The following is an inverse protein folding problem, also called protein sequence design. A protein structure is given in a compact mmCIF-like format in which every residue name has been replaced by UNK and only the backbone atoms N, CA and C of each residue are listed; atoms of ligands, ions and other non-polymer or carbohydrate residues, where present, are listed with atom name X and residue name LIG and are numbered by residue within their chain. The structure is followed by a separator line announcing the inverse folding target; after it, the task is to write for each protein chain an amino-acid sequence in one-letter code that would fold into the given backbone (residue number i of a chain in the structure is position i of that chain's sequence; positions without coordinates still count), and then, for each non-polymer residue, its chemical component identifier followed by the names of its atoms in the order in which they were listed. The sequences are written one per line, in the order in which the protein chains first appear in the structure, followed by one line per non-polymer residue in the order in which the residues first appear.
data_IF_856226011087
#
_entry.id   IF_856226011087
#
_cell.length_a   1.000
_cell.length_b   1.000
_cell.length_c   1.000
_cell.angle_alpha   90.00
_cell.angle_beta   90.00
_cell.angle_gamma   90.00
#
_symmetry.space_group_name_H-M   'P 1'
#
loop_
_entity.id
_entity.type
_entity.pdbx_description
1 polymer ?
#
# COMPACT_ATOMS: atom_id res chain seq x y z
N UNK A 1 -5.03 -0.30 6.15
CA UNK A 1 -4.80 -1.73 6.98
C UNK A 1 -3.34 -2.81 6.41
N UNK A 2 -3.37 -2.71 5.37
CA UNK A 2 -2.41 -3.70 4.55
C UNK A 2 -1.22 -3.24 4.78
N UNK A 3 -1.11 -1.82 4.26
CA UNK A 3 0.07 -1.48 4.12
C UNK A 3 1.41 -1.49 5.37
N UNK A 4 0.56 -1.60 6.79
CA UNK A 4 1.37 -1.36 7.89
C UNK A 4 2.47 -2.41 8.16
N UNK A 5 1.83 -3.71 7.51
CA UNK A 5 2.38 -5.06 8.37
C UNK A 5 3.11 -5.56 6.89
N UNK A 6 3.19 -5.20 5.82
CA UNK A 6 3.86 -4.64 4.88
C UNK A 6 5.58 -4.37 4.59
N UNK A 7 5.31 -3.00 5.65
CA UNK A 7 6.36 -2.28 6.00
C UNK A 7 7.59 -2.82 6.55
N UNK A 8 7.48 -4.12 7.26
CA UNK A 8 8.52 -4.34 7.89
C UNK A 8 9.35 -5.52 7.18
N UNK A 9 8.67 -6.59 6.15
CA UNK A 9 9.05 -7.06 4.80
C UNK A 9 9.84 -6.09 3.91
N UNK A 10 9.92 -5.10 3.73
CA UNK A 10 10.80 -3.92 2.90
C UNK A 10 12.08 -3.48 3.64
N UNK A 11 11.77 -3.91 4.94
CA UNK A 11 13.12 -3.84 5.67
C UNK A 11 14.31 -4.57 5.74
N UNK A 12 14.17 -5.64 5.29
CA UNK A 12 15.14 -6.62 5.53
C UNK A 12 15.38 -6.61 3.74
N UNK A 13 15.17 -5.64 2.77
CA UNK A 13 15.28 -5.92 1.49
C UNK A 13 16.18 -4.45 1.18
N UNK A 14 16.16 -3.87 2.18
CA UNK A 14 16.67 -2.40 1.75
C UNK A 14 18.04 -1.96 2.04
N UNK A 15 19.07 -2.76 2.16
CA UNK A 15 20.56 -2.81 1.69
C UNK A 15 21.22 -4.03 0.95
N UNK A 16 21.35 -3.53 -0.66
CA UNK A 16 21.76 -4.21 -1.63
C UNK A 16 23.31 -3.31 -1.80
N UNK A 17 24.39 -4.12 -1.89
CA UNK A 17 25.11 -3.47 -1.97
C UNK A 17 25.71 -2.99 -3.48
N UNK A 18 26.31 -1.73 -3.43
CA UNK A 18 26.32 -1.23 -4.80
C UNK A 18 27.27 -2.52 -6.07
N UNK A 19 26.80 -2.71 -6.67
CA UNK A 19 27.65 -3.34 -7.81
C UNK A 19 28.83 -2.64 -8.55
N UNK A 20 30.30 -2.99 -7.83
CA UNK A 20 31.42 -2.66 -8.54
C UNK A 20 31.26 -2.72 -9.97
N UNK A 21 31.30 -1.62 -11.11
CA UNK A 21 31.94 -1.65 -12.23
C UNK A 21 32.94 -0.69 -12.27
N UNK A 22 34.75 -1.13 -12.74
CA UNK A 22 35.39 -0.42 -12.75
C UNK A 22 35.49 0.36 -14.39
N UNK A 23 35.65 1.27 -14.69
CA UNK A 23 35.81 1.57 -15.92
C UNK A 23 36.93 2.07 -16.05
N UNK A 24 38.43 1.14 -16.66
CA UNK A 24 39.45 1.77 -17.06
C UNK A 24 39.64 2.63 -18.32
N UNK A 25 40.02 4.10 -18.24
CA UNK A 25 40.66 4.88 -19.33
C UNK A 25 41.69 5.89 -19.28
N UNK A 26 42.73 5.48 -19.79
CA UNK A 26 44.19 5.96 -19.60
C UNK A 26 43.71 7.74 -20.10
N UNK A 27 45.45 8.14 -19.61
CA UNK A 27 46.38 9.62 -20.73
C UNK A 27 45.23 10.56 -20.83
N UNK A 28 45.83 11.67 -19.79
CA UNK A 28 46.36 13.16 -20.43
C UNK A 28 47.23 13.35 -19.21
N UNK A 29 48.32 13.68 -18.96
CA UNK A 29 49.25 14.25 -18.38
C UNK A 29 49.74 15.42 -18.55
N UNK A 30 49.77 17.08 -17.73
CA UNK A 30 50.04 17.77 -17.85
C UNK A 30 49.39 19.30 -16.46
N UNK A 31 49.95 19.19 -15.33
CA UNK A 31 48.45 20.09 -14.58
C UNK A 31 48.22 18.86 -13.24
N UNK A 32 49.29 17.80 -13.22
CA UNK A 32 48.48 16.62 -12.53
C UNK A 32 49.16 16.66 -10.67
N UNK A 33 49.63 17.53 -9.37
CA UNK A 33 49.94 16.83 -8.85
C UNK A 33 48.84 17.99 -7.76
N UNK A 34 48.57 18.73 -7.75
CA UNK A 34 46.91 19.49 -6.97
C UNK A 34 45.77 18.80 -7.17
N UNK A 35 45.42 18.97 -8.67
CA UNK A 35 43.96 17.80 -8.45
C UNK A 35 44.25 16.12 -8.19
N UNK A 36 45.41 15.59 -8.22
CA UNK A 36 45.37 14.62 -7.88
C UNK A 36 45.48 14.11 -6.48
N UNK A 37 45.95 14.94 -5.49
CA UNK A 37 45.83 15.05 -4.03
C UNK A 37 44.13 15.58 -3.71
N UNK A 38 43.74 16.62 -4.61
CA UNK A 38 42.48 16.66 -3.75
C UNK A 38 41.46 15.31 -4.82
N UNK A 39 41.51 14.70 -5.47
CA UNK A 39 40.51 13.68 -6.37
C UNK A 39 41.12 12.09 -5.48
N UNK A 40 42.08 12.22 -4.68
CA UNK A 40 42.31 11.36 -3.86
C UNK A 40 41.83 11.39 -2.53
N UNK A 41 41.69 12.62 -1.72
CA UNK A 41 41.33 13.65 -0.77
C UNK A 41 39.48 12.94 -0.99
N UNK A 42 38.62 13.16 -2.05
CA UNK A 42 37.52 13.34 -2.57
C UNK A 42 37.01 11.83 -2.18
N UNK A 43 37.90 10.43 -2.56
CA UNK A 43 37.41 9.38 -2.91
C UNK A 43 37.82 8.54 -1.49
N UNK A 44 39.02 9.46 -0.84
CA UNK A 44 39.16 8.61 0.47
C UNK A 44 37.95 9.39 1.52
N UNK A 45 37.32 10.17 1.57
CA UNK A 45 36.33 10.72 2.40
C UNK A 45 35.13 10.06 1.65
N UNK A 46 34.97 10.06 0.48
CA UNK A 46 33.88 9.12 -0.16
C UNK A 46 33.32 7.50 0.77
N UNK A 47 34.66 6.96 0.46
CA UNK A 47 34.52 5.52 1.12
C UNK A 47 34.79 5.73 3.10
N UNK A 48 35.66 7.04 3.62
CA UNK A 48 34.74 7.09 5.01
C UNK A 48 33.44 7.18 5.21
N UNK A 49 32.62 8.26 4.08
CA UNK A 49 31.20 8.22 4.26
C UNK A 49 30.17 6.98 4.03
N UNK A 50 31.06 6.26 3.50
CA UNK A 50 29.96 4.69 2.74
C UNK A 50 30.35 3.99 4.18
N UNK A 51 31.81 3.69 4.75
CA UNK A 51 31.90 3.19 5.80
C UNK A 51 31.43 3.46 7.30
N UNK A 52 31.04 5.28 7.31
CA UNK A 52 30.46 5.47 8.28
C UNK A 52 28.69 5.60 8.31
N UNK A 53 28.00 5.08 7.07
CA UNK A 53 26.97 4.65 6.65
C UNK A 53 26.40 3.46 6.94
N UNK A 54 26.98 2.63 6.37
CA UNK A 54 27.28 0.89 6.84
C UNK A 54 27.05 0.71 8.62
N UNK A 55 27.88 1.63 9.28
CA UNK A 55 28.16 1.32 10.59
C UNK A 55 27.09 2.10 11.66
N UNK A 56 26.39 3.05 10.71
CA UNK A 56 25.08 3.70 11.53
C UNK A 56 25.84 5.39 12.04
N UNK A 57 26.25 5.45 11.59
CA UNK A 57 27.25 6.99 12.38
C UNK A 57 26.44 7.54 10.96
N UNK A 58 25.28 8.22 10.71
CA UNK A 58 24.41 9.32 10.29
C UNK A 58 25.34 10.50 10.02
N UNK A 59 26.04 11.12 11.01
CA UNK A 59 26.14 12.53 11.59
C UNK A 59 27.80 12.43 10.83
N UNK A 60 28.60 11.48 10.99
CA UNK A 60 29.73 11.29 10.52
C UNK A 60 29.87 11.04 9.11
N UNK A 61 28.82 10.45 8.12
CA UNK A 61 28.28 9.82 7.27
C UNK A 61 28.17 10.89 5.97
N UNK A 62 27.27 11.76 6.99
CA UNK A 62 27.04 13.41 6.63
C UNK A 62 28.11 14.31 6.33
N UNK A 63 28.98 14.33 7.13
CA UNK A 63 30.43 15.28 7.32
C UNK A 63 31.09 14.76 6.10
N UNK A 64 31.29 13.68 6.05
CA UNK A 64 31.94 13.14 4.82
C UNK A 64 31.92 12.93 3.68
N UNK A 65 30.68 12.94 3.04
CA UNK A 65 29.69 13.38 1.69
C UNK A 65 29.92 14.36 1.62
N UNK A 66 29.41 15.48 2.79
CA UNK A 66 29.78 16.50 2.29
C UNK A 66 30.95 17.24 2.00
N UNK A 67 32.23 16.95 2.71
CA UNK A 67 33.74 17.46 2.44
C UNK A 67 33.96 16.66 0.59
N UNK A 68 33.18 15.82 0.26
CA UNK A 68 33.14 14.98 -1.41
C UNK A 68 32.80 16.08 -2.04
N UNK A 69 31.27 16.79 -1.77
CA UNK A 69 30.54 17.85 -2.61
C UNK A 69 31.87 19.53 -2.41
N UNK A 70 32.11 19.74 -1.47
CA UNK A 70 33.29 20.68 -1.09
C UNK A 70 34.27 20.51 -2.29
N UNK A 71 35.06 19.20 -2.57
CA UNK A 71 35.87 19.19 -3.51
C UNK A 71 34.91 18.94 -4.83
N UNK A 72 34.58 18.19 -5.25
CA UNK A 72 33.41 17.74 -6.28
C UNK A 72 31.77 17.79 -6.08
N UNK A 73 31.49 19.37 -6.39
CA UNK A 73 30.23 19.53 -6.18
C UNK A 73 29.11 18.80 -7.32
N UNK A 74 29.53 18.23 -8.67
CA UNK A 74 28.88 17.36 -9.60
C UNK A 74 29.34 15.82 -8.94
N UNK A 75 29.59 15.82 -7.83
CA UNK A 75 29.45 14.11 -7.53
C UNK A 75 27.87 13.27 -7.12
N UNK A 76 27.04 13.06 -8.32
CA UNK A 76 25.79 12.42 -8.12
C UNK A 76 26.03 11.18 -6.62
N UNK A 77 27.30 10.78 -6.61
CA UNK A 77 27.05 9.44 -5.31
C UNK A 77 27.24 10.20 -4.02
N UNK A 78 27.50 11.43 -3.83
CA UNK A 78 27.90 11.81 -2.51
C UNK A 78 26.25 12.31 -2.37
N UNK A 79 25.90 13.13 -3.43
CA UNK A 79 24.39 13.66 -3.16
C UNK A 79 22.89 12.19 -2.99
N UNK A 80 23.49 11.61 -3.39
CA UNK A 80 22.53 9.84 -3.46
C UNK A 80 22.91 9.79 -1.85
N UNK A 81 23.67 9.43 -1.90
CA UNK A 81 24.41 9.45 0.09
C UNK A 81 23.53 10.19 1.31
N UNK A 82 24.04 10.98 0.83
CA UNK A 82 22.57 12.49 1.49
C UNK A 82 21.33 12.40 1.38
N UNK A 83 21.16 12.09 0.16
CA UNK A 83 19.44 11.60 -0.14
C UNK A 83 19.43 10.48 1.04
N UNK A 84 20.20 9.50 1.30
CA UNK A 84 19.91 7.95 1.77
C UNK A 84 20.23 8.77 3.28
N UNK A 85 20.80 9.21 3.46
CA UNK A 85 20.68 9.91 5.57
C UNK A 85 19.88 10.73 5.70
N UNK A 86 19.06 11.26 4.79
CA UNK A 86 18.02 11.93 5.40
C UNK A 86 16.94 10.84 5.17
N UNK A 87 16.41 10.28 4.04
CA UNK A 87 15.33 8.68 4.28
C UNK A 87 15.90 8.31 5.80
N UNK A 88 16.74 7.98 6.05
CA UNK A 88 17.12 7.27 7.30
C UNK A 88 16.63 8.10 8.48
N UNK A 89 17.06 9.63 8.53
CA UNK A 89 16.07 10.73 9.49
C UNK A 89 14.66 10.54 9.22
N UNK A 90 14.04 10.22 8.07
CA UNK A 90 12.44 10.38 7.63
C UNK A 90 12.30 11.73 7.27
N UNK A 91 13.39 12.80 7.08
CA UNK A 91 13.21 13.92 6.15
C UNK A 91 13.28 13.29 4.60
N UNK A 92 12.04 13.30 4.10
CA UNK A 92 11.15 12.68 3.14
C UNK A 92 11.68 13.73 1.89
N UNK A 93 11.15 14.99 2.45
CA UNK A 93 11.57 16.24 1.81
C UNK A 93 12.91 16.75 1.15
N UNK A 94 14.05 16.38 1.75
CA UNK A 94 15.35 16.83 1.96
C UNK A 94 15.42 15.59 1.17
N UNK A 95 15.53 14.29 1.22
CA UNK A 95 15.66 13.26 0.71
C UNK A 95 15.33 13.53 -0.97
N UNK A 96 14.66 13.79 -1.23
CA UNK A 96 13.89 13.79 -2.78
C UNK A 96 14.66 14.60 -3.49
N UNK A 97 14.54 15.82 -2.67
CA UNK A 97 15.80 16.82 -3.52
C UNK A 97 17.06 16.63 -3.45
N UNK A 98 17.88 15.92 -2.93
CA UNK A 98 19.29 15.52 -2.67
C UNK A 98 19.28 14.30 -3.90
N UNK A 99 18.41 13.51 -3.73
CA UNK A 99 18.34 12.42 -4.93
C UNK A 99 17.79 12.79 -6.45
N UNK A 100 17.00 13.59 -6.64
CA UNK A 100 16.68 14.53 -7.61
C UNK A 100 17.66 15.48 -8.19
N UNK A 101 18.99 15.51 -6.98
CA UNK A 101 19.80 16.04 -7.81
C UNK A 101 20.89 15.46 -8.45
N UNK A 102 21.35 14.57 -7.72
CA UNK A 102 21.85 13.27 -7.87
C UNK A 102 21.65 12.80 -9.29
N UNK A 103 20.53 12.62 -9.80
CA UNK A 103 19.85 12.46 -11.01
C UNK A 103 20.25 13.41 -12.31
N UNK A 104 19.74 14.32 -11.78
CA UNK A 104 20.40 15.46 -12.67
C UNK A 104 21.73 15.35 -13.29
N UNK A 105 22.63 14.94 -12.03
CA UNK A 105 23.93 14.76 -12.51
C UNK A 105 24.38 13.72 -13.32
N UNK A 106 23.46 12.39 -12.81
CA UNK A 106 24.29 11.46 -13.54
C UNK A 106 23.03 10.34 -13.70
N UNK A 107 22.33 10.90 -14.55
CA UNK A 107 20.68 10.35 -14.78
C UNK A 107 20.74 8.33 -15.62
N UNK A 108 21.87 7.85 -15.71
CA UNK A 108 22.26 6.47 -15.82
C UNK A 108 22.68 5.67 -14.77
N UNK A 109 22.37 6.23 -13.22
CA UNK A 109 22.74 5.17 -12.13
C UNK A 109 21.47 4.92 -11.66
N UNK A 110 21.18 3.76 -12.29
CA UNK A 110 19.92 2.85 -11.72
C UNK A 110 19.60 3.05 -10.20
N UNK A 111 20.80 3.00 -9.16
CA UNK A 111 20.56 2.96 -7.62
C UNK A 111 20.22 4.71 -7.33
N UNK A 112 20.22 5.40 -7.95
CA UNK A 112 19.31 6.76 -7.65
C UNK A 112 18.18 6.91 -8.31
N UNK A 113 17.59 6.09 -8.96
CA UNK A 113 15.71 5.69 -9.39
C UNK A 113 15.60 5.68 -8.25
N UNK A 114 16.57 3.78 -8.06
CA UNK A 114 15.51 2.96 -7.21
C UNK A 114 15.68 3.76 -5.30
N UNK A 115 16.35 4.53 -5.23
CA UNK A 115 16.41 5.44 -4.11
C UNK A 115 15.28 6.24 -4.13
N UNK A 116 15.20 7.29 -4.82
CA UNK A 116 14.10 7.72 -4.89
C UNK A 116 12.10 6.93 -5.06
N UNK A 117 12.90 5.87 -5.60
CA UNK A 117 11.25 5.19 -5.44
C UNK A 117 11.05 4.53 -4.06
N UNK A 118 12.18 4.32 -3.63
CA UNK A 118 12.54 3.99 -1.61
C UNK A 118 11.79 5.12 -0.86
N UNK A 119 12.11 5.93 -1.44
CA UNK A 119 11.84 7.53 -0.60
C UNK A 119 10.57 7.81 -0.48
N UNK A 120 9.65 8.14 -1.71
CA UNK A 120 8.08 7.88 -2.15
C UNK A 120 7.79 6.28 -1.70
N UNK A 121 8.12 5.48 -1.95
CA UNK A 121 7.31 4.44 -1.38
C UNK A 121 7.68 4.62 0.22
N UNK A 122 8.06 4.99 1.29
CA UNK A 122 8.72 5.42 2.67
C UNK A 122 7.60 6.30 3.03
N UNK A 123 7.51 7.36 2.25
CA UNK A 123 6.50 8.79 2.43
C UNK A 123 4.91 8.35 2.50
N UNK A 124 4.93 7.01 2.07
CA UNK A 124 3.49 6.44 1.17
C UNK A 124 3.02 7.04 0.04
N UNK A 125 3.60 7.68 -0.90
CA UNK A 125 3.06 8.02 -1.98
C UNK A 125 3.46 6.81 -2.89
N UNK A 126 2.55 6.16 -2.89
CA UNK A 126 3.10 4.94 -3.90
C UNK A 126 2.83 5.16 -5.02
N UNK A 127 2.03 5.84 -5.77
CA UNK A 127 1.76 6.43 -6.84
C UNK A 127 3.12 7.02 -7.59
N UNK A 128 3.71 7.76 -6.58
CA UNK A 128 5.37 8.39 -7.16
C UNK A 128 6.14 7.40 -7.66
N UNK A 129 5.78 6.34 -6.34
CA UNK A 129 7.55 5.50 -6.65
C UNK A 129 7.51 4.51 -7.93
N UNK A 130 6.22 4.42 -8.30
CA UNK A 130 5.69 3.66 -9.74
C UNK A 130 7.12 3.93 -10.42
N UNK A 131 6.72 5.31 -11.69
CA UNK A 131 7.87 5.73 -12.36
C UNK A 131 9.31 5.34 -11.89
N UNK A 132 9.72 6.00 -11.05
CA UNK A 132 11.08 5.63 -10.66
C UNK A 132 11.85 4.00 -10.78
N UNK A 133 10.76 3.03 -10.43
CA UNK A 133 11.37 1.25 -9.69
C UNK A 133 10.68 0.87 -11.17
N UNK A 134 9.91 1.39 -12.23
CA UNK A 134 9.78 1.13 -13.64
C UNK A 134 11.06 0.86 -14.34
N UNK A 135 11.51 2.14 -14.29
CA UNK A 135 12.62 2.91 -14.74
C UNK A 135 13.92 1.82 -14.47
N UNK A 136 14.12 1.17 -13.58
CA UNK A 136 15.21 0.67 -12.55
C UNK A 136 15.17 -1.00 -13.42
N UNK A 137 13.52 -1.29 -13.42
CA UNK A 137 13.09 -2.94 -13.77
C UNK A 137 13.23 -2.90 -15.33
N UNK A 138 13.00 -2.04 -16.28
CA UNK A 138 13.12 -2.09 -17.61
C UNK A 138 15.07 -2.12 -17.70
N UNK A 139 15.53 -1.04 -16.94
CA UNK A 139 17.27 -1.28 -17.43
C UNK A 139 17.83 -2.68 -16.85
N UNK A 140 17.95 -2.89 -15.35
CA UNK A 140 17.63 -4.36 -14.53
C UNK A 140 16.65 -5.39 -14.39
N UNK A 141 15.75 -6.31 -15.68
CA UNK A 141 15.15 -7.13 -15.34
C UNK A 141 15.30 -7.86 -14.48
N UNK A 142 15.98 -7.96 -14.10
CA UNK A 142 16.80 -8.98 -13.10
C UNK A 142 16.66 -8.31 -11.47
N UNK A 143 16.26 -7.31 -11.63
CA UNK A 143 16.44 -6.84 -9.87
C UNK A 143 15.09 -6.81 -9.06
N UNK A 144 15.16 -7.76 -8.64
CA UNK A 144 14.43 -8.54 -7.16
C UNK A 144 13.52 -7.73 -6.73
N UNK A 145 14.17 -6.30 -6.15
CA UNK A 145 14.04 -5.64 -4.80
C UNK A 145 13.26 -4.64 -5.84
N UNK A 146 13.78 -4.00 -6.66
CA UNK A 146 13.20 -3.00 -7.92
C UNK A 146 11.41 -3.49 -8.55
N UNK A 147 11.13 -4.85 -8.80
CA UNK A 147 10.67 -5.34 -9.20
C UNK A 147 9.62 -5.95 -7.81
N UNK A 148 9.72 -6.59 -6.68
CA UNK A 148 8.89 -7.04 -5.69
C UNK A 148 8.24 -5.43 -5.31
N UNK A 149 9.11 -4.36 -5.13
CA UNK A 149 8.76 -2.78 -4.40
C UNK A 149 7.73 -2.49 -5.79
N UNK A 150 7.89 -2.25 -6.94
CA UNK A 150 6.88 -2.08 -8.18
C UNK A 150 5.52 -2.68 -7.87
N UNK A 151 5.82 -3.92 -7.89
CA UNK A 151 4.61 -4.75 -7.44
C UNK A 151 3.78 -4.18 -6.36
N UNK A 152 4.43 -3.85 -5.19
CA UNK A 152 3.66 -3.70 -3.96
C UNK A 152 2.89 -1.98 -4.17
N UNK A 153 3.83 -1.08 -5.08
CA UNK A 153 3.10 0.23 -5.20
C UNK A 153 1.80 -0.34 -6.49
N UNK A 154 2.25 -0.93 -7.09
CA UNK A 154 0.95 -1.38 -8.18
C UNK A 154 -0.47 -2.11 -7.22
N UNK A 155 0.03 -2.67 -6.44
CA UNK A 155 -1.49 -3.05 -5.59
C UNK A 155 -1.96 -2.24 -4.99
N UNK A 156 -1.02 -0.99 -4.23
CA UNK A 156 -1.45 -0.09 -2.83
C UNK A 156 -1.95 0.95 -4.34
N UNK A 157 -1.75 0.67 -5.56
CA UNK A 157 -2.58 1.83 -6.54
C UNK A 157 -3.71 1.17 -6.78
N UNK A 158 -4.28 -0.40 -6.76
CA UNK A 158 -5.41 -1.03 -7.40
C UNK A 158 -4.46 -1.49 -8.90
N UNK A 159 -3.67 -1.16 -9.53
CA UNK A 159 -3.05 -1.70 -10.30
C UNK A 159 -2.81 -3.28 -10.49
N UNK A 160 -3.22 -3.95 -10.06
CA UNK A 160 -3.49 -5.56 -10.19
C UNK A 160 -3.34 -6.06 -10.99
N UNK A 161 -3.08 -5.61 -11.89
CA UNK A 161 -2.74 -6.60 -13.17
C UNK A 161 -1.31 -6.77 -13.41
N UNK A 162 -1.09 -5.34 -13.39
CA UNK A 162 0.51 -4.36 -13.17
C UNK A 162 1.31 -4.89 -12.44
N UNK A 163 0.90 -5.22 -10.99
CA UNK A 163 1.41 -5.94 -9.32
C UNK A 163 1.79 -7.28 -10.13
N UNK A 164 0.40 -8.24 -10.66
CA UNK A 164 0.91 -9.29 -10.49
C UNK A 164 2.00 -9.58 -12.09
N UNK A 165 2.28 -8.51 -13.10
CA UNK A 165 3.33 -8.57 -14.46
C UNK A 165 4.44 -8.14 -13.46
N UNK A 166 4.35 -7.37 -12.07
CA UNK A 166 6.14 -7.17 -11.30
C UNK A 166 6.60 -8.51 -10.90
N UNK A 167 5.03 -8.83 -10.11
CA UNK A 167 5.63 -9.79 -8.90
C UNK A 167 6.02 -11.46 -9.40
N UNK A 168 5.00 -11.52 -10.15
CA UNK A 168 5.06 -13.55 -11.20
C UNK A 168 6.42 -13.85 -11.13
N UNK A 169 7.15 -13.20 -11.82
CA UNK A 169 8.61 -13.32 -12.56
C UNK A 169 10.03 -13.53 -11.10
N UNK A 170 9.24 -13.08 -9.78
CA UNK A 170 9.97 -13.19 -9.04
C UNK A 170 9.88 -14.75 -8.00
N UNK A 171 8.66 -15.72 -8.73
CA UNK A 171 8.18 -16.54 -8.31
C UNK A 171 9.41 -17.78 -7.82
N UNK A 172 10.45 -18.04 -9.07
CA UNK A 172 11.45 -19.09 -8.67
C UNK A 172 12.12 -18.70 -7.68
N UNK A 173 12.27 -17.41 -6.91
CA UNK A 173 12.97 -16.86 -6.07
C UNK A 173 12.42 -16.99 -4.73
N UNK A 174 11.14 -16.74 -4.65
CA UNK A 174 10.29 -16.42 -3.95
C UNK A 174 9.13 -16.95 -3.31
N UNK A 175 9.17 -18.20 -3.76
CA UNK A 175 7.94 -18.96 -3.16
C UNK A 175 8.28 -19.91 -2.04
N UNK A 176 9.22 -19.76 -1.85
CA UNK A 176 9.28 -19.64 -0.02
C UNK A 176 8.61 -18.65 0.93
N UNK A 177 8.99 -17.85 0.39
CA UNK A 177 8.80 -16.32 0.94
C UNK A 177 7.51 -15.89 1.41
N UNK A 178 6.54 -16.14 2.59
CA UNK A 178 5.04 -16.05 3.12
C UNK A 178 4.47 -14.48 2.75
N UNK A 179 5.36 -13.92 2.78
CA UNK A 179 4.90 -12.19 2.81
C UNK A 179 4.50 -12.06 1.35
N UNK A 180 5.64 -12.56 0.44
CA UNK A 180 5.85 -12.41 -1.05
C UNK A 180 4.21 -13.41 -2.07
N UNK A 181 4.00 -14.32 -0.94
CA UNK A 181 3.02 -15.28 -1.68
C UNK A 181 1.82 -14.39 -1.41
N UNK A 182 1.64 -14.50 -0.14
CA UNK A 182 0.17 -13.27 0.25
C UNK A 182 -0.21 -12.36 -1.10
N UNK A 183 1.06 -10.98 -0.97
CA UNK A 183 0.87 -10.55 -1.69
C UNK A 183 0.69 -10.63 -3.18
N UNK A 184 1.23 -11.66 -3.78
CA UNK A 184 0.91 -11.62 -5.38
C UNK A 184 -0.36 -12.99 -5.26
N UNK A 185 -0.85 -13.29 -3.89
CA UNK A 185 -2.21 -14.25 -4.22
C UNK A 185 -3.65 -13.21 -4.10
N UNK A 186 -2.91 -12.20 -3.14
CA UNK A 186 -3.92 -10.88 -3.46
C UNK A 186 -3.69 -9.83 -4.75
N UNK A 187 -2.43 -9.96 -4.88
CA UNK A 187 -2.84 -9.54 -6.49
C UNK A 187 -3.36 -9.89 -7.60
N UNK A 188 -3.07 -11.47 -7.45
CA UNK A 188 -4.18 -12.52 -8.27
C UNK A 188 -5.67 -12.36 -8.33
N UNK A 189 -5.80 -12.80 -6.85
CA UNK A 189 -7.46 -12.37 -6.77
C UNK A 189 -7.92 -11.57 -7.07
N UNK A 190 -7.72 -10.09 -7.01
CA UNK A 190 -8.24 -8.85 -7.30
C UNK A 190 -7.95 -8.74 -9.02
N UNK A 191 -7.08 -9.19 -9.56
CA UNK A 191 -7.05 -9.30 -11.03
C UNK A 191 -7.77 -10.49 -12.09
N UNK A 192 -8.29 -11.36 -11.13
CA UNK A 192 -9.17 -12.16 -11.38
C UNK A 192 -8.75 -13.59 -12.12
N UNK A 193 -7.13 -13.99 -11.54
CA UNK A 193 -6.26 -14.35 -12.50
C UNK A 193 -6.39 -15.50 -11.35
N UNK A 194 -7.52 -16.76 -11.26
CA UNK A 194 -7.61 -17.68 -10.45
C UNK A 194 -6.91 -18.53 -10.31
N UNK A 195 -6.42 -19.46 -11.96
CA UNK A 195 -5.01 -20.33 -11.43
C UNK A 195 -3.79 -19.86 -10.71
N UNK A 196 -3.39 -18.59 -10.72
CA UNK A 196 -2.30 -18.18 -9.98
C UNK A 196 -2.54 -17.62 -8.39
N UNK A 197 -4.16 -17.47 -7.95
CA UNK A 197 -4.71 -17.18 -6.69
C UNK A 197 -4.16 -18.14 -5.96
N UNK A 198 -5.05 -19.56 -6.29
CA UNK A 198 -5.10 -21.15 -5.94
C UNK A 198 -3.80 -21.47 -5.82
N UNK A 199 -2.59 -21.42 -6.94
CA UNK A 199 -1.71 -21.56 -6.87
C UNK A 199 -0.79 -20.99 -5.81
N UNK A 200 -0.97 -19.52 -5.13
CA UNK A 200 -0.20 -18.83 -4.30
C UNK A 200 -1.06 -19.49 -2.88
N UNK A 201 -2.05 -19.59 -3.31
CA UNK A 201 -2.67 -20.02 -1.58
C UNK A 201 -2.27 -21.62 -1.05
N UNK A 202 -2.16 -22.68 -2.26
CA UNK A 202 -1.89 -23.75 -1.85
C UNK A 202 0.10 -23.80 -1.53
N UNK A 203 0.76 -22.92 -2.20
CA UNK A 203 1.96 -22.57 -1.50
C UNK A 203 2.17 -21.89 -0.27
N UNK A 204 1.52 -20.89 -0.05
CA UNK A 204 1.28 -20.46 1.09
C UNK A 204 1.37 -21.59 2.10
N UNK A 205 -0.21 -22.36 2.11
CA UNK A 205 0.28 -23.27 2.89
C UNK A 205 0.87 -24.02 3.28
N UNK A 206 1.45 -24.90 2.32
CA UNK A 206 2.72 -25.71 2.38
C UNK A 206 3.97 -24.94 2.61
N UNK A 207 3.86 -24.16 2.11
CA UNK A 207 5.54 -23.36 2.94
C UNK A 207 4.96 -23.11 4.81
N UNK A 208 4.00 -23.53 5.36
CA UNK A 208 3.75 -23.55 6.62
C UNK A 208 4.76 -23.39 7.39
N UNK A 209 4.63 -22.88 8.36
CA UNK A 209 5.23 -22.60 10.11
C UNK A 209 4.55 -22.22 10.92
N UNK A 210 4.81 -23.38 12.20
CA UNK A 210 3.92 -23.04 13.53
C UNK A 210 4.17 -21.43 13.81
N UNK A 211 4.78 -20.70 12.84
CA UNK A 211 5.23 -19.05 13.67
C UNK A 211 3.59 -18.25 13.74
N UNK A 212 3.45 -17.57 14.58
CA UNK A 212 1.86 -16.58 14.25
C UNK A 212 1.88 -15.87 13.25
N UNK A 213 2.83 -15.27 12.85
CA UNK A 213 2.74 -14.30 11.73
C UNK A 213 2.13 -15.04 10.60
N UNK A 214 2.41 -16.31 10.22
CA UNK A 214 2.02 -17.44 9.39
C UNK A 214 0.71 -17.37 9.18
N UNK A 215 0.91 -18.24 10.37
CA UNK A 215 -0.97 -18.05 11.15
C UNK A 215 -1.81 -17.17 10.76
N UNK A 216 -1.46 -15.62 11.16
CA UNK A 216 -2.09 -14.63 10.36
C UNK A 216 -2.32 -14.50 9.33
N UNK A 217 -1.17 -14.57 8.33
CA UNK A 217 -1.19 -14.17 6.72
C UNK A 217 -2.10 -15.17 6.10
N UNK A 218 -1.93 -16.74 6.62
CA UNK A 218 -2.82 -17.53 5.69
C UNK A 218 -4.59 -17.55 6.33
N UNK A 219 -4.33 -17.41 7.84
CA UNK A 219 -6.01 -16.78 7.76
C UNK A 219 -6.41 -15.42 7.16
N UNK A 220 -5.78 -14.48 6.62
CA UNK A 220 -6.24 -13.37 6.59
C UNK A 220 -6.15 -13.69 4.42
N UNK A 221 -5.56 -14.47 4.03
CA UNK A 221 -5.60 -15.48 2.42
C UNK A 221 -7.43 -16.10 2.31
N UNK A 222 -7.30 -16.96 3.16
CA UNK A 222 -8.74 -17.35 3.74
C UNK A 222 -9.82 -16.41 3.87
N UNK A 223 -9.54 -15.22 4.42
CA UNK A 223 -10.77 -14.37 4.65
C UNK A 223 -11.23 -13.27 3.11
N UNK A 224 -9.71 -13.58 2.39
CA UNK A 224 -10.42 -12.83 0.71
C UNK A 224 -10.40 -13.92 -0.42
N UNK A 225 -10.45 -14.87 0.48
CA UNK A 225 -11.33 -16.14 -0.50
C UNK A 225 -13.10 -16.63 0.09
N UNK A 226 -13.19 -15.43 1.24
CA UNK A 226 -14.36 -16.25 1.90
C UNK A 226 -14.80 -17.24 2.77
N UNK A 227 -13.92 -18.26 2.77
CA UNK A 227 -13.39 -19.42 3.56
C UNK A 227 -12.83 -18.83 5.27
N UNK A 228 -14.70 -18.62 5.95
CA UNK A 228 -14.26 -17.87 7.27
C UNK A 228 -14.12 -19.21 8.07
N UNK A 229 -14.18 -20.43 7.93
CA UNK A 229 -14.15 -21.50 8.36
C UNK A 229 -12.27 -21.31 8.97
N UNK A 230 -11.57 -21.65 7.62
CA UNK A 230 -10.38 -21.53 7.84
C UNK A 230 -9.84 -20.65 8.01
N UNK A 231 -10.24 -19.52 7.92
CA UNK A 231 -9.54 -18.08 8.35
C UNK A 231 -9.73 -18.36 9.69
N UNK A 232 -10.87 -18.70 10.58
CA UNK A 232 -10.91 -18.63 11.87
C UNK A 232 -9.95 -19.68 12.67
N UNK A 233 -9.70 -21.14 11.97
CA UNK A 233 -9.26 -21.45 12.67
C UNK A 233 -7.72 -21.07 12.27
N UNK A 234 -7.24 -20.67 11.33
CA UNK A 234 -5.60 -20.04 11.00
C UNK A 234 -5.34 -18.65 12.40
N UNK A 235 -6.32 -17.88 12.70
CA UNK A 235 -6.03 -16.93 13.05
C UNK A 235 -6.42 -17.38 14.66
N UNK A 236 -6.91 -18.30 15.04
CA UNK A 236 -7.03 -19.01 16.68
C UNK A 236 -6.02 -19.69 16.62
N UNK A 237 -5.12 -19.96 15.90
CA UNK A 237 -3.50 -20.66 16.39
C UNK A 237 -2.72 -19.67 16.14
N UNK A 238 -2.95 -18.48 15.49
CA UNK A 238 -2.29 -17.03 15.38
C UNK A 238 -2.31 -16.93 16.61
N UNK A 239 -3.79 -16.80 17.69
CA UNK A 239 -4.21 -15.77 18.56
C UNK A 239 -3.83 -16.73 19.51
N UNK A 240 -3.50 -17.92 19.49
CA UNK A 240 -3.00 -18.91 20.53
C UNK A 240 -1.48 -18.61 20.84
N UNK A 241 -1.07 -18.69 19.83
CA UNK A 241 0.80 -18.60 19.73
C UNK A 241 1.23 -17.54 20.37
N UNK A 242 0.66 -16.10 20.22
CA UNK A 242 0.67 -15.06 20.34
C UNK A 242 -0.43 -13.97 20.58
N UNK A 243 -1.06 -13.85 21.73
CA UNK A 243 -2.00 -13.04 21.81
C UNK A 243 -1.66 -11.33 21.60
N UNK A 244 -0.97 -11.30 21.62
CA UNK A 244 -0.83 -9.59 21.47
C UNK A 244 -0.27 -9.28 20.18
N UNK A 245 -0.11 -10.44 19.03
CA UNK A 245 -0.09 -10.30 17.67
C UNK A 245 -0.69 -8.90 16.89
N UNK A 246 0.19 -7.99 16.44
CA UNK A 246 -0.79 -7.06 16.03
C UNK A 246 -1.65 -7.48 15.18
N UNK A 247 -2.91 -7.11 15.00
CA UNK A 247 -4.48 -7.18 13.86
C UNK A 247 -4.77 -8.77 14.08
N UNK A 248 -4.40 -9.78 14.55
CA UNK A 248 -4.54 -11.22 15.10
C UNK A 248 -6.25 -10.76 15.60
N UNK A 249 -6.37 -10.26 16.43
CA UNK A 249 -7.87 -10.06 16.91
C UNK A 249 -8.72 -9.09 16.28
N UNK A 250 -8.31 -8.11 15.43
CA UNK A 250 -9.08 -7.63 14.62
C UNK A 250 -9.65 -8.25 13.31
N UNK A 251 -8.29 -9.37 12.56
CA UNK A 251 -8.93 -10.46 11.29
C UNK A 251 -9.75 -11.58 12.64
N UNK A 252 -9.74 -12.11 13.63
CA UNK A 252 -10.48 -13.05 14.03
C UNK A 252 -12.34 -12.18 14.32
N UNK A 253 -12.32 -10.86 14.84
CA UNK A 253 -13.18 -10.22 14.55
C UNK A 253 -13.88 -9.95 13.41
N UNK A 254 -13.55 -9.53 12.19
CA UNK A 254 -13.61 -9.59 11.22
C UNK A 254 -14.48 -10.58 10.52
N UNK A 255 -13.35 -11.79 10.71
CA UNK A 255 -14.10 -13.61 10.38
C UNK A 255 -15.08 -13.78 11.14
N UNK A 256 -15.17 -13.46 12.34
CA UNK A 256 -16.53 -14.08 13.26
C UNK A 256 -17.60 -13.21 12.77
N UNK A 257 -17.48 -11.88 12.70
CA UNK A 257 -18.54 -10.74 11.97
C UNK A 257 -19.17 -11.35 10.51
N UNK A 258 -18.28 -11.52 9.88
CA UNK A 258 -18.45 -12.56 8.43
C UNK A 258 -19.04 -13.64 8.38
N UNK A 259 -18.85 -14.25 9.24
CA UNK A 259 -19.43 -16.01 9.59
C UNK A 259 -20.94 -15.48 10.47
N UNK A 260 -21.11 -14.62 10.57
CA UNK A 260 -22.51 -13.64 11.46
C UNK A 260 -22.43 -14.68 12.84
N UNK A 261 -21.14 -14.55 13.47
CA UNK A 261 -21.08 -15.08 15.08
C UNK A 261 -20.93 -13.67 15.99
N UNK A 262 -21.94 -12.94 16.37
CA UNK A 262 -21.45 -11.44 16.57
C UNK A 262 -21.06 -11.12 17.98
N UNK A 263 -21.34 -12.32 18.94
CA UNK A 263 -21.29 -12.04 20.53
C UNK A 263 -19.15 -12.46 20.36
N UNK A 264 -18.81 -13.17 19.67
CA UNK A 264 -17.61 -13.79 19.41
C UNK A 264 -16.84 -12.79 18.52
N UNK A 265 -17.10 -11.93 17.55
CA UNK A 265 -16.61 -11.02 16.97
C UNK A 265 -16.58 -9.77 17.62
N UNK A 266 -17.32 -9.44 19.14
CA UNK A 266 -17.33 -8.23 19.84
C UNK A 266 -16.12 -8.30 20.80
N UNK A 267 -16.83 -9.80 20.98
CA UNK A 267 -14.76 -10.10 22.20
C UNK A 267 -13.45 -9.94 21.55
N UNK A 268 -13.57 -10.53 20.21
CA UNK A 268 -12.29 -10.33 19.42
C UNK A 268 -12.19 -8.86 19.25
N UNK A 269 -12.66 -7.52 19.00
CA UNK A 269 -12.65 -6.50 18.73
C UNK A 269 -12.39 -5.36 19.93
N UNK A 270 -12.54 -6.13 21.15
CA UNK A 270 -12.44 -5.80 22.26
C UNK A 270 -11.31 -5.98 22.81
N UNK A 271 -10.83 -7.14 22.31
CA UNK A 271 -8.68 -7.50 23.03
C UNK A 271 -8.36 -6.53 21.97
N UNK A 272 -8.76 -6.41 20.77
CA UNK A 272 -7.93 -5.55 20.02
C UNK A 272 -7.58 -3.51 20.21
N UNK A 273 -8.64 -3.54 20.82
CA UNK A 273 -8.91 -2.59 21.12
C UNK A 273 -7.89 -2.05 22.45
N UNK A 274 -8.14 -3.47 23.55
CA UNK A 274 -6.95 -3.67 24.30
C UNK A 274 -5.65 -3.23 24.28
N UNK A 275 -5.12 -4.07 23.34
CA UNK A 275 -4.34 -4.21 23.00
C UNK A 275 -3.32 -2.64 21.94
N UNK A 276 -4.24 -2.24 21.48
CA UNK A 276 -4.36 -0.87 20.52
C UNK A 276 -5.31 0.23 20.18
N UNK A 277 -5.34 0.83 21.51
CA UNK A 277 -6.45 1.34 22.08
C UNK A 277 -6.34 2.99 20.69
N UNK A 278 -5.41 3.32 20.12
CA UNK A 278 -5.47 4.08 18.92
C UNK A 278 -5.79 4.36 17.64
N UNK A 279 -6.22 2.67 17.67
CA UNK A 279 -6.50 2.42 15.93
C UNK A 279 -8.04 2.38 15.99
N UNK A 280 -8.19 3.29 15.20
CA UNK A 280 -9.88 4.08 14.87
C UNK A 280 -10.24 2.93 14.01
N UNK A 281 -9.85 1.79 13.62
CA UNK A 281 -10.40 0.96 12.54
C UNK A 281 -11.42 0.24 13.47
N UNK A 282 -10.82 -0.28 14.76
CA UNK A 282 -10.87 -1.28 15.82
C UNK A 282 -12.57 -0.55 16.20
N UNK A 283 -12.46 0.63 16.60
CA UNK A 283 -13.73 1.62 16.74
C UNK A 283 -14.47 1.67 15.62
N UNK A 284 -14.78 1.65 14.37
CA UNK A 284 -15.27 1.60 13.02
C UNK A 284 -16.23 -0.04 12.96
N UNK A 285 -15.17 -0.62 13.14
CA UNK A 285 -15.55 -1.99 12.77
C UNK A 285 -16.18 -2.48 14.13
N UNK A 286 -16.27 -2.11 15.19
CA UNK A 286 -16.83 -2.34 16.26
C UNK A 286 -18.50 -1.39 16.24
N UNK A 287 -18.47 0.03 16.21
CA UNK A 287 -19.73 0.13 15.62
C UNK A 287 -20.52 -0.28 14.29
N UNK A 288 -19.56 -0.69 13.51
CA UNK A 288 -20.80 -1.75 12.27
C UNK A 288 -21.41 -2.65 12.92
N UNK A 289 -20.28 -3.67 13.64
CA UNK A 289 -20.83 -4.94 14.19
C UNK A 289 -22.30 -4.46 15.01
N UNK A 290 -22.10 -3.25 15.24
CA UNK A 290 -23.20 -2.69 16.60
C UNK A 290 -24.32 -1.97 16.49
N UNK A 291 -24.15 -1.34 15.05
CA UNK A 291 -25.12 -1.08 13.91
C UNK A 291 -26.02 -2.43 13.22
N UNK A 292 -24.85 -3.67 12.74
CA UNK A 292 -25.50 -4.40 11.94
C UNK A 292 -26.64 -5.60 13.40
N UNK A 293 -26.42 -5.53 14.08
CA UNK A 293 -27.10 -5.83 15.83
C UNK A 293 -28.15 -5.09 16.25
N UNK A 294 -27.98 -3.99 15.47
CA UNK A 294 -29.49 -2.73 15.78
C UNK A 294 -28.97 -1.89 17.75
N UNK A 295 -28.11 -2.45 17.99
CA UNK A 295 -27.07 -1.57 19.29
C UNK A 295 -26.65 -0.16 18.99
N UNK A 296 -28.19 0.62 18.86
CA UNK A 296 -27.62 1.90 18.17
C UNK A 296 -26.93 2.63 19.57
N UNK A 297 -27.29 2.59 20.20
CA UNK A 297 -26.28 3.59 21.24
C UNK A 297 -24.80 2.61 21.16
N UNK A 298 -24.34 1.64 21.32
CA UNK A 298 -23.16 1.32 21.45
C UNK A 298 -22.28 1.99 20.04
N UNK A 299 -22.89 1.59 18.94
CA UNK A 299 -22.89 1.83 17.73
C UNK A 299 -22.25 3.05 17.60
N UNK A 300 -22.89 4.41 17.85
CA UNK A 300 -22.89 5.76 17.60
C UNK A 300 -22.05 6.04 18.91
N UNK A 301 -21.69 5.16 19.85
CA UNK A 301 -20.27 4.92 20.74
C UNK A 301 -18.93 4.90 20.03
N UNK A 302 -19.36 3.94 19.26
CA UNK A 302 -18.04 3.27 18.95
C UNK A 302 -17.61 4.13 17.43
N UNK A 303 -18.49 4.62 16.68
CA UNK A 303 -17.90 5.43 15.24
C UNK A 303 -17.47 6.92 16.17
N UNK A 304 -17.95 7.61 17.07
CA UNK A 304 -17.88 8.73 17.14
C UNK A 304 -16.30 8.54 18.15
N UNK A 305 -15.78 7.26 18.72
CA UNK A 305 -14.57 6.83 19.23
C UNK A 305 -13.45 7.22 17.94
N UNK A 306 -14.05 6.13 17.04
CA UNK A 306 -13.52 6.11 15.82
C UNK A 306 -12.85 7.33 15.27
N UNK A 307 -14.05 8.38 15.18
CA UNK A 307 -13.34 9.71 14.43
C UNK A 307 -12.81 10.40 15.20
N UNK A 308 -12.99 10.61 16.69
CA UNK A 308 -12.05 11.24 17.77
C UNK A 308 -10.47 10.62 17.61
N UNK A 309 -10.39 9.82 16.82
CA UNK A 309 -9.14 8.79 16.17
C UNK A 309 -8.59 9.54 15.19
N UNK A 310 -9.59 9.11 14.24
CA UNK A 310 -9.19 10.06 12.47
C UNK A 310 -10.50 10.66 12.61
N UNK A 311 -10.55 11.79 12.19
CA UNK A 311 -11.66 12.92 11.75
C UNK A 311 -11.92 12.43 10.22
N UNK A 312 -11.06 11.77 9.90
CA UNK A 312 -10.73 11.52 8.38
C UNK A 312 -12.25 9.95 7.65
N UNK A 313 -12.08 9.09 8.94
CA UNK A 313 -12.43 7.88 9.06
C UNK A 313 -14.27 7.75 8.53
N UNK A 314 -13.73 7.85 7.00
CA UNK A 314 -14.80 7.67 6.59
C UNK A 314 -16.16 6.40 6.91
N UNK A 315 -15.84 5.31 6.87
CA UNK A 315 -16.73 4.24 7.54
C UNK A 315 -17.48 4.43 8.74
N UNK A 316 -16.92 5.23 9.35
CA UNK A 316 -17.61 5.97 10.36
C UNK A 316 -18.46 6.98 9.91
N UNK A 317 -18.13 7.65 9.67
CA UNK A 317 -19.24 8.82 9.22
C UNK A 317 -20.49 8.40 8.52
N UNK A 318 -19.78 7.25 7.58
CA UNK A 318 -20.86 6.44 6.82
C UNK A 318 -21.90 6.06 7.60
N UNK A 319 -21.51 5.09 8.70
CA UNK A 319 -22.33 4.70 9.92
C UNK A 319 -23.01 5.43 10.65
N UNK A 320 -22.72 6.70 10.90
CA UNK A 320 -23.28 7.51 11.52
C UNK A 320 -24.17 7.83 11.22
N UNK A 321 -24.04 8.10 9.85
CA UNK A 321 -25.33 8.55 9.01
C UNK A 321 -26.70 7.46 8.65
N UNK A 322 -26.16 6.65 8.43
CA UNK A 322 -27.24 5.21 8.27
C UNK A 322 -27.80 5.30 9.41
N UNK A 323 -27.01 5.27 10.75
CA UNK A 323 -27.84 5.61 12.32
C UNK A 323 -28.85 6.61 12.30
N UNK A 324 -28.17 7.65 12.17
CA UNK A 324 -29.29 8.69 12.00
C UNK A 324 -30.40 8.83 11.02
N UNK A 325 -30.67 7.85 10.26
CA UNK A 325 -31.43 8.12 9.18
C UNK A 325 -32.16 6.79 9.89
N UNK A 326 -32.15 6.20 10.15
CA UNK A 326 -32.83 5.11 11.01
C UNK A 326 -33.90 5.23 12.15
N UNK A 327 -33.17 6.29 12.61
CA UNK A 327 -33.51 7.38 13.69
C UNK A 327 -34.26 8.34 13.41
N UNK A 328 -34.47 8.56 12.46
CA UNK A 328 -34.92 10.45 11.77
C UNK A 328 -34.71 11.57 12.06
N UNK A 329 -33.11 11.26 12.34
CA UNK A 329 -32.28 12.55 12.47
C UNK A 329 -31.78 12.54 11.47
N UNK A 330 -32.66 13.51 10.52
CA UNK A 330 -32.08 13.33 9.27
C UNK A 330 -31.05 14.94 8.95
N UNK A 331 -31.13 15.70 9.59
CA UNK A 331 -30.04 17.21 9.92
C UNK A 331 -28.64 16.81 9.77
N UNK A 332 -28.84 15.48 10.82
CA UNK A 332 -27.78 15.09 11.81
C UNK A 332 -27.05 14.12 10.54
N UNK A 333 -27.57 13.42 9.68
CA UNK A 333 -27.73 12.45 8.94
C UNK A 333 -27.24 12.66 7.49
N UNK A 334 -27.57 14.01 7.39
CA UNK A 334 -26.82 15.57 5.97
C UNK A 334 -25.48 15.34 6.29
N UNK A 335 -25.59 15.60 7.81
CA UNK A 335 -24.16 16.17 8.17
C UNK A 335 -22.97 15.19 7.93
N UNK A 336 -23.20 13.84 8.48
CA UNK A 336 -22.14 12.86 8.51
C UNK A 336 -21.80 12.02 7.00
N UNK A 337 -23.32 12.05 5.83
CA UNK A 337 -23.79 11.18 4.74
C UNK A 337 -22.45 12.62 3.82
N UNK A 338 -22.23 13.96 4.35
CA UNK A 338 -21.54 15.01 3.30
C UNK A 338 -19.82 14.93 3.75
N UNK A 339 -19.66 14.25 5.23
CA UNK A 339 -18.20 13.92 5.53
C UNK A 339 -17.84 12.40 4.87
N UNK A 340 -18.67 11.57 5.00
CA UNK A 340 -18.15 10.79 3.93
C UNK A 340 -18.23 10.69 2.74
N UNK A 341 -18.98 11.23 1.92
CA UNK A 341 -19.07 11.46 0.64
C UNK A 341 -17.68 12.31 0.02
N UNK A 342 -16.95 13.20 1.01
CA UNK A 342 -15.76 13.88 1.26
C UNK A 342 -14.62 13.17 1.46
N UNK A 343 -14.92 12.13 2.43
CA UNK A 343 -13.70 11.69 2.35
C UNK A 343 -13.13 10.44 1.73
N UNK A 344 -14.83 9.85 0.87
CA UNK A 344 -14.44 8.79 0.07
C UNK A 344 -15.54 8.77 -1.03
N UNK A 345 -14.52 9.53 -1.72
CA UNK A 345 -15.37 10.37 -3.31
C UNK A 345 -16.07 9.24 -4.62
N UNK A 346 -15.27 8.20 -4.39
CA UNK A 346 -15.54 6.75 -5.12
C UNK A 346 -15.85 6.17 -4.53
N UNK A 347 -16.98 6.25 -3.38
CA UNK A 347 -17.83 4.89 -2.75
C UNK A 347 -19.08 5.43 -3.27
N UNK A 348 -19.49 3.67 -4.35
CA UNK A 348 -20.85 3.74 -4.94
C UNK A 348 -21.41 4.05 -2.84
N UNK A 349 -21.77 3.25 -2.58
CA UNK A 349 -22.58 2.99 -1.55
C UNK A 349 -22.99 4.41 -0.33
N UNK A 350 -22.07 4.90 -0.36
CA UNK A 350 -21.92 6.76 0.15
C UNK A 350 -22.81 7.47 -1.03
N UNK A 351 -22.77 7.60 -1.92
CA UNK A 351 -23.58 8.51 -2.73
C UNK A 351 -25.14 7.49 -3.14
N UNK A 352 -24.86 6.61 -2.69
CA UNK A 352 -26.08 5.88 -2.93
C UNK A 352 -27.24 6.15 -1.84
N UNK A 353 -26.53 6.01 -0.33
CA UNK A 353 -27.29 6.23 0.85
C UNK A 353 -27.49 7.96 0.80
N UNK A 354 -26.61 8.75 0.45
CA UNK A 354 -26.83 10.54 0.37
C UNK A 354 -28.04 10.83 -0.78
N UNK A 355 -28.60 9.78 -1.76
CA UNK A 355 -29.34 9.90 -2.86
C UNK A 355 -30.67 9.71 -2.17
N UNK A 356 -30.69 8.26 -1.53
CA UNK A 356 -31.75 8.06 -0.83
C UNK A 356 -32.31 9.14 0.28
N UNK A 357 -31.42 9.81 1.08
CA UNK A 357 -31.43 10.68 2.51
C UNK A 357 -31.70 12.22 1.54
N UNK A 358 -31.46 12.35 0.55
CA UNK A 358 -31.69 13.97 -0.37
C UNK A 358 -33.34 13.39 -0.46
N UNK A 359 -33.48 12.68 -0.92
CA UNK A 359 -34.81 11.95 -1.89
C UNK A 359 -35.76 12.11 -0.85
N UNK A 360 -35.66 11.73 0.84
CA UNK A 360 -36.43 11.70 1.51
C UNK A 360 -36.43 13.45 2.15
N UNK A 361 -35.89 14.13 2.08
CA UNK A 361 -35.85 15.38 2.55
C UNK A 361 -36.29 16.46 1.05
N UNK A 362 -37.00 15.77 -0.15
CA UNK A 362 -37.51 16.51 -0.93
C UNK A 362 -36.51 17.00 -2.18
N UNK A 363 -35.19 16.43 -1.74
CA UNK A 363 -34.20 17.30 -2.54
C UNK A 363 -34.01 16.55 -4.13
N UNK A 364 -35.23 16.42 -4.72
CA UNK A 364 -35.28 15.76 -5.88
C UNK A 364 -34.30 15.48 -6.65
N UNK A 365 -33.71 16.67 -7.42
CA UNK A 365 -32.80 17.07 -8.47
C UNK A 365 -30.84 16.73 -7.98
N UNK A 366 -30.86 16.84 -6.56
CA UNK A 366 -29.54 16.53 -5.97
C UNK A 366 -29.80 15.20 -5.71
N UNK A 367 -30.92 14.35 -5.24
CA UNK A 367 -30.93 12.64 -4.84
C UNK A 367 -30.49 12.56 -6.75
N UNK A 368 -30.99 12.62 -7.82
CA UNK A 368 -31.13 12.48 -8.83
C UNK A 368 -29.32 12.27 -9.40
N UNK A 369 -28.97 13.22 -8.86
CA UNK A 369 -27.31 13.79 -9.63
C UNK A 369 -26.72 12.80 -8.22
N UNK A 370 -26.86 12.11 -7.22
CA UNK A 370 -26.50 11.43 -6.49
C UNK A 370 -26.27 9.76 -6.82
N UNK A 371 -27.81 9.55 -7.23
CA UNK A 371 -27.38 8.10 -7.60
C UNK A 371 -27.36 8.15 -9.26
N UNK A 372 -26.73 8.82 -9.91
CA UNK A 372 -25.97 8.82 -11.28
C UNK A 372 -24.87 8.60 -10.87
N UNK A 373 -24.32 9.57 -10.04
CA UNK A 373 -22.84 9.42 -9.43
C UNK A 373 -22.81 7.95 -9.09
N UNK A 374 -23.44 7.76 -8.45
CA UNK A 374 -23.21 5.62 -7.33
C UNK A 374 -23.12 5.48 -8.70
N UNK A 375 -24.12 5.02 -9.83
CA UNK A 375 -24.14 4.53 -11.09
C UNK A 375 -22.98 4.28 -12.01
N UNK A 376 -22.25 5.82 -11.98
CA UNK A 376 -21.11 5.99 -12.47
C UNK A 376 -20.13 4.91 -12.11
N UNK A 377 -19.85 5.24 -10.83
CA UNK A 377 -18.86 4.36 -9.62
C UNK A 377 -18.79 2.81 -9.99
N UNK A 378 -20.05 2.40 -9.77
CA UNK A 378 -20.42 0.92 -10.43
C UNK A 378 -20.31 0.36 -11.64
N UNK A 379 -20.35 1.50 -12.44
CA UNK A 379 -19.96 0.66 -14.14
C UNK A 379 -18.66 0.61 -14.26
N UNK A 380 -18.22 2.07 -14.22
CA UNK A 380 -16.41 1.88 -13.82
C UNK A 380 -16.18 0.77 -13.39
N UNK A 381 -16.51 0.37 -12.44
CA UNK A 381 -16.20 -0.73 -11.38
C UNK A 381 -16.18 -2.38 -12.14
N UNK A 382 -17.35 -2.18 -12.54
CA UNK A 382 -18.12 -3.10 -13.28
C UNK A 382 -17.02 -3.56 -14.79
N UNK A 383 -16.43 -2.21 -15.41
CA UNK A 383 -15.79 -2.06 -16.17
C UNK A 383 -14.68 -2.66 -16.34
N UNK A 384 -13.87 -2.54 -15.23
CA UNK A 384 -12.26 -2.85 -14.84
C UNK A 384 -12.72 -4.60 -14.28
N UNK A 385 -13.52 -4.83 -13.89
CA UNK A 385 -13.40 -5.92 -13.93
C UNK A 385 -13.70 -7.33 -15.13
N UNK A 386 -14.57 -6.33 -15.80
CA UNK A 386 -14.58 -7.02 -17.27
C UNK A 386 -13.18 -6.87 -17.49
N UNK A 387 -11.95 -5.59 -17.50
CA UNK A 387 -11.19 -6.09 -18.00
C UNK A 387 -10.05 -6.80 -17.52
N UNK A 388 -10.46 -7.16 -16.37
CA UNK A 388 -9.39 -7.89 -15.48
C UNK A 388 -9.75 -9.22 -15.85
N UNK A 389 -10.94 -9.71 -16.13
CA UNK A 389 -11.19 -11.49 -16.84
C UNK A 389 -11.37 -11.25 -18.50
N UNK A 390 -10.37 -10.34 -19.00
CA UNK A 390 -9.72 -10.53 -20.67
C UNK A 390 -11.55 -10.84 -21.28
N UNK A 391 -12.85 -10.04 -20.69
CA UNK A 391 -13.72 -9.98 -21.36
C UNK A 391 -13.72 -8.37 -22.45
N UNK A 392 -12.89 -7.92 -22.85
CA UNK A 392 -13.21 -7.01 -23.95
C UNK A 392 -13.77 -8.07 -25.58
N UNK A 393 -15.03 -8.21 -24.70
CA UNK A 393 -15.86 -8.16 -26.96
C UNK A 393 -15.38 -6.73 -27.21
N UNK A 394 -14.45 -6.97 -28.33
CA UNK A 394 -15.11 -5.75 -29.45
C UNK A 394 -16.48 -5.89 -29.28
N UNK A 395 -17.16 -4.38 -29.32
CA UNK A 395 -18.24 -4.00 -29.69
C UNK A 395 -18.38 -4.27 -31.34
N UNK A 396 -18.83 -5.33 -32.06
CA UNK A 396 -18.98 -5.57 -33.42
C UNK A 396 -19.89 -4.91 -33.44
N UNK A 397 -19.71 -4.02 -34.54
CA UNK A 397 -21.33 -2.90 -34.71
C UNK A 397 -21.98 -3.95 -34.97
N UNK A 398 -23.20 -3.98 -34.86
CA UNK A 398 -24.00 -4.78 -35.63
C UNK A 398 -24.90 -4.07 -36.84
N UNK A 399 -24.36 -4.84 -37.97
CA UNK A 399 -24.61 -4.48 -38.88
C UNK A 399 -26.10 -4.60 -39.42
N UNK A 400 -27.24 -4.82 -38.92
CA UNK A 400 -29.17 -4.71 -39.03
C UNK A 400 -29.32 -3.23 -38.88
N UNK A 401 -28.61 -2.07 -37.86
CA UNK A 401 -29.35 -0.89 -37.49
C UNK A 401 -28.74 0.11 -38.60
N UNK A 402 -28.18 -0.01 -39.52
CA UNK A 402 -27.75 1.06 -41.10
C UNK A 402 -29.13 0.68 -42.15
N UNK A 403 -29.82 -0.14 -42.09
CA UNK A 403 -30.61 -0.27 -43.13
C UNK A 403 -31.41 1.47 -42.83
N UNK A 404 -31.89 2.17 -43.56
CA UNK A 404 -32.62 3.29 -43.63
C UNK A 404 -33.67 2.53 -45.04
N UNK A 405 -34.86 2.54 -44.37
CA UNK A 405 -35.84 2.64 -45.52
C UNK A 405 -35.75 3.20 -46.56
N UNK A 406 -36.08 2.68 -47.21
CA UNK A 406 -36.64 3.54 -48.66
C UNK A 406 -37.83 3.80 -49.21
#
# INVERSE_FOLDING_TARGET
MVAANLFDAARSCAYGEPTRRASSGADQQVGAQSNKREGLDAKAQFERGQKALQDGDLDAAEAAFRQVLAVDPQSAGAYSNLGVIAMRRKDWEKALTLLQKAEKIDPHLAGIRLNIGLAEYRRGDYAAAIAPFESVVREQPDSQQARYLLGLCELFTQHWNKSVEALEPLWTRMSSDVTYLYVLGMAAHHAGKKDLDEKTLSQLIETGSDAPEVHLIIGKAYLNHRDYDNAIAELNLAAAANPNLPFVHFNLGAAYMRANQYEKAESEFLKDIAIEPDVAENYDQLGMLYLQTQRDAEAEKSFKEAIRRDSQMAGSHFGLAKLYMRQQKDAEAVNEIDLAARFAPESENVHFVRGQLLKRLGRQEEAKAEFARAQKIFDADLAKGRRALGEEQEAVPNPELTRQPE
#
